data_IF_368698582388
#
_entry.id   IF_368698582388
#
_cell.length_a   1.000
_cell.length_b   1.000
_cell.length_c   1.000
_cell.angle_alpha   90.00
_cell.angle_beta   90.00
_cell.angle_gamma   90.00
#
_symmetry.space_group_name_H-M   'P 1'
#
loop_
_entity.id
_entity.type
_entity.pdbx_description
1 polymer ?
#
# COMPACT_ATOMS: atom_id res chain seq x y z
N UNK A 1 -77.58 13.72 -24.09
CA UNK A 1 -78.52 14.09 -22.96
C UNK A 1 -77.34 13.76 -21.87
N UNK A 2 -76.21 14.97 -21.66
CA UNK A 2 -75.64 15.67 -20.73
C UNK A 2 -75.87 15.42 -19.34
N UNK A 3 -74.78 14.88 -19.09
CA UNK A 3 -74.88 15.36 -17.08
C UNK A 3 -72.97 15.98 -16.57
N UNK A 4 -73.34 16.68 -16.34
CA UNK A 4 -71.97 17.34 -16.32
C UNK A 4 -72.16 17.13 -14.47
N UNK A 5 -70.30 16.59 -14.19
CA UNK A 5 -70.34 16.67 -12.61
C UNK A 5 -69.24 16.99 -12.26
N UNK A 6 -69.87 18.40 -12.20
CA UNK A 6 -68.25 19.30 -11.54
C UNK A 6 -67.99 18.54 -9.80
N UNK A 7 -66.68 18.30 -10.07
CA UNK A 7 -65.80 18.03 -8.43
C UNK A 7 -65.48 19.48 -8.16
N UNK A 8 -65.62 19.72 -7.33
CA UNK A 8 -65.19 20.76 -6.35
C UNK A 8 -63.79 20.29 -5.45
N UNK A 9 -63.07 20.79 -6.06
CA UNK A 9 -61.41 20.47 -5.04
C UNK A 9 -61.55 21.85 -3.94
N UNK A 10 -61.45 21.06 -2.48
CA UNK A 10 -60.79 21.40 -1.27
C UNK A 10 -59.44 21.37 -1.09
N UNK A 11 -59.08 22.92 -1.06
CA UNK A 11 -57.75 23.18 -1.16
C UNK A 11 -57.35 23.10 0.70
N UNK A 12 -57.22 22.15 1.09
CA UNK A 12 -56.48 21.84 2.43
C UNK A 12 -55.43 22.46 2.40
N UNK A 13 -55.34 24.05 2.87
CA UNK A 13 -53.58 24.26 3.17
C UNK A 13 -53.46 23.71 4.14
N UNK A 14 -52.29 22.77 4.34
CA UNK A 14 -51.81 22.03 5.11
C UNK A 14 -50.38 23.35 5.58
N UNK A 15 -50.63 23.82 6.54
CA UNK A 15 -49.12 24.76 7.03
C UNK A 15 -48.21 23.72 7.54
N UNK A 16 -47.49 23.08 6.82
CA UNK A 16 -46.31 22.54 7.53
C UNK A 16 -45.59 23.66 8.09
N UNK A 17 -45.02 23.96 9.33
CA UNK A 17 -44.50 24.71 9.88
C UNK A 17 -43.73 23.43 10.02
N UNK A 18 -42.31 24.00 9.09
CA UNK A 18 -40.93 23.19 9.02
C UNK A 18 -40.39 23.77 10.63
N UNK A 19 -40.72 22.71 11.27
CA UNK A 19 -39.70 22.56 12.60
C UNK A 19 -38.46 22.65 12.00
N UNK A 20 -37.37 23.00 12.18
CA UNK A 20 -36.00 22.99 12.00
C UNK A 20 -35.34 22.15 13.12
N UNK A 21 -35.63 20.89 13.09
CA UNK A 21 -34.97 20.63 14.39
C UNK A 21 -33.59 20.72 13.93
N UNK A 22 -33.00 21.56 15.47
CA UNK A 22 -31.74 21.45 14.78
C UNK A 22 -31.28 19.81 15.54
N UNK A 23 -30.66 19.25 14.72
CA UNK A 23 -30.03 17.99 15.12
C UNK A 23 -28.56 18.47 16.06
N UNK A 24 -29.15 18.07 16.64
CA UNK A 24 -27.40 18.15 17.86
C UNK A 24 -26.55 17.82 16.88
N UNK A 25 -25.41 19.12 16.71
CA UNK A 25 -23.96 18.53 16.18
C UNK A 25 -23.83 17.53 16.95
N UNK A 26 -23.70 16.42 16.48
CA UNK A 26 -22.63 15.22 16.74
C UNK A 26 -21.77 15.77 17.42
N UNK A 27 -21.77 14.81 18.85
CA UNK A 27 -20.52 16.16 19.95
C UNK A 27 -19.52 15.90 19.50
N UNK A 28 -18.37 17.22 19.41
CA UNK A 28 -17.21 17.27 18.87
C UNK A 28 -16.20 16.38 19.54
N UNK A 29 -16.71 15.01 20.20
CA UNK A 29 -15.85 14.09 20.87
C UNK A 29 -14.71 13.51 19.47
N UNK A 30 -15.82 13.66 18.22
CA UNK A 30 -14.25 13.11 17.25
C UNK A 30 -13.29 14.09 16.86
N UNK A 31 -13.37 15.21 17.79
CA UNK A 31 -12.38 16.39 17.41
C UNK A 31 -11.28 16.00 18.53
N UNK A 32 -11.73 15.48 19.80
CA UNK A 32 -10.87 15.20 21.06
C UNK A 32 -9.66 14.44 21.02
N UNK A 33 -9.88 13.27 20.54
CA UNK A 33 -8.77 12.18 20.14
C UNK A 33 -8.29 12.57 19.19
N UNK A 34 -8.04 13.70 18.61
CA UNK A 34 -7.23 14.51 17.64
C UNK A 34 -5.98 15.44 17.54
N UNK A 35 -6.92 15.82 19.09
CA UNK A 35 -6.05 16.69 19.78
C UNK A 35 -4.52 16.56 20.44
N UNK A 36 -4.49 15.01 20.32
CA UNK A 36 -3.02 14.40 21.27
C UNK A 36 -2.00 14.63 20.53
N UNK A 37 -1.82 15.22 19.42
CA UNK A 37 -0.90 16.26 18.88
C UNK A 37 -0.75 17.78 19.41
N UNK A 38 0.68 17.70 19.84
CA UNK A 38 0.64 18.86 20.55
C UNK A 38 0.64 20.46 19.41
N UNK A 39 0.70 20.08 18.48
CA UNK A 39 0.19 21.23 17.30
C UNK A 39 -1.53 21.09 16.81
N UNK A 40 -2.47 20.46 17.31
CA UNK A 40 -3.76 20.42 16.99
C UNK A 40 -4.28 19.48 15.33
N UNK A 41 -3.07 18.54 15.31
CA UNK A 41 -3.33 18.09 13.86
C UNK A 41 -3.59 16.34 14.45
N UNK A 42 -4.39 16.31 13.27
CA UNK A 42 -5.49 15.08 13.58
C UNK A 42 -4.26 13.92 13.59
N UNK A 43 -4.71 13.10 14.86
CA UNK A 43 -3.84 11.66 14.96
C UNK A 43 -3.89 10.46 13.99
N UNK A 44 -3.40 9.85 13.28
CA UNK A 44 -3.69 8.86 12.41
C UNK A 44 -4.06 7.99 13.33
N UNK A 45 -4.14 7.89 14.18
CA UNK A 45 -4.62 6.65 14.91
C UNK A 45 -5.71 6.74 16.06
N UNK A 46 -6.88 7.75 15.51
CA UNK A 46 -8.10 7.88 16.13
C UNK A 46 -9.27 7.30 15.55
N UNK A 47 -9.04 6.13 16.57
CA UNK A 47 -10.07 5.24 15.71
C UNK A 47 -11.53 5.24 15.68
N UNK A 48 -11.59 6.99 16.30
CA UNK A 48 -13.00 7.24 15.66
C UNK A 48 -13.64 7.24 14.61
N UNK A 49 -12.48 7.77 13.61
CA UNK A 49 -12.71 8.00 12.01
C UNK A 49 -12.75 6.97 11.55
N UNK A 50 -12.54 5.30 11.65
CA UNK A 50 -12.70 4.40 11.03
C UNK A 50 -14.15 3.36 11.68
N UNK A 51 -14.62 2.61 10.61
CA UNK A 51 -15.28 1.79 10.82
C UNK A 51 -15.88 0.94 12.26
N UNK A 52 -16.48 0.41 12.74
CA UNK A 52 -16.80 -0.11 13.94
C UNK A 52 -16.26 -1.65 13.36
N UNK A 53 -16.24 -2.28 12.33
CA UNK A 53 -15.22 -2.79 11.63
C UNK A 53 -13.73 -3.03 11.75
N UNK A 54 -13.47 -1.91 11.70
CA UNK A 54 -12.48 -1.97 11.65
C UNK A 54 -11.42 -1.10 13.33
N UNK A 55 -12.11 -1.16 14.12
CA UNK A 55 -11.79 -0.71 15.11
C UNK A 55 -11.25 -2.16 16.00
N UNK A 56 -10.12 -1.56 17.23
CA UNK A 56 -9.71 -2.77 18.21
C UNK A 56 -8.95 -3.40 17.56
N UNK A 57 -9.28 -4.77 18.15
CA UNK A 57 -8.35 -6.02 17.28
C UNK A 57 -8.78 -6.34 15.87
N UNK A 58 -9.70 -6.03 15.40
CA UNK A 58 -9.99 -5.71 13.90
C UNK A 58 -8.80 -4.58 13.22
N UNK A 59 -8.34 -4.04 13.87
CA UNK A 59 -7.44 -2.89 13.34
C UNK A 59 -5.98 -3.26 13.35
N UNK A 60 -5.51 -4.77 13.83
CA UNK A 60 -4.37 -5.29 13.41
C UNK A 60 -3.95 -5.90 12.29
N UNK A 61 -3.37 -5.30 11.37
CA UNK A 61 -2.53 -5.29 10.70
C UNK A 61 -2.41 -7.12 10.26
N UNK A 62 -2.20 -8.02 11.11
CA UNK A 62 -1.94 -9.43 10.97
C UNK A 62 -3.18 -9.93 11.46
N UNK A 63 -4.35 -9.33 11.90
CA UNK A 63 -5.37 -10.63 11.92
C UNK A 63 -6.87 -9.62 11.20
N UNK A 64 -6.43 -8.56 10.82
CA UNK A 64 -7.41 -7.87 9.66
C UNK A 64 -7.64 -8.30 8.44
N UNK A 65 -6.54 -8.95 8.05
CA UNK A 65 -6.46 -9.34 6.41
C UNK A 65 -6.26 -7.97 5.87
N UNK A 66 -6.73 -7.87 4.25
CA UNK A 66 -6.69 -6.63 3.68
C UNK A 66 -8.06 -5.97 3.30
N UNK A 67 -7.33 -4.58 3.75
CA UNK A 67 -8.72 -3.57 3.81
C UNK A 67 -8.15 -2.48 2.13
N UNK A 68 -9.59 -2.11 1.98
CA UNK A 68 -9.46 -1.26 1.25
C UNK A 68 -9.61 0.15 1.28
N UNK A 69 -8.59 1.36 0.99
CA UNK A 69 -8.61 2.49 1.72
C UNK A 69 -8.63 3.29 -0.01
N UNK A 70 -7.97 4.22 0.29
CA UNK A 70 -7.85 5.15 -1.43
C UNK A 70 -6.86 4.41 -2.45
N UNK A 71 -7.27 3.87 -3.09
CA UNK A 71 -6.85 3.15 -4.43
C UNK A 71 -5.33 3.58 -4.80
N UNK A 72 -5.64 4.88 -5.21
CA UNK A 72 -4.07 5.54 -5.52
C UNK A 72 -3.05 5.65 -4.83
N UNK A 73 -3.24 5.40 -2.96
CA UNK A 73 -2.36 5.79 -1.98
C UNK A 73 -2.21 4.86 -1.31
N UNK A 74 -3.01 3.82 -1.01
CA UNK A 74 -3.27 2.75 -0.02
C UNK A 74 -4.24 1.73 -0.43
N UNK A 75 -3.54 0.84 -1.65
CA UNK A 75 -3.94 -0.06 -2.19
C UNK A 75 -4.01 -1.36 -1.98
N UNK A 76 -4.27 -1.70 -0.50
CA UNK A 76 -3.51 -3.15 0.47
C UNK A 76 -4.78 -4.09 -0.05
N UNK A 77 -5.72 -3.78 -0.80
CA UNK A 77 -6.97 -5.28 -1.49
C UNK A 77 -6.68 -4.99 -2.81
N UNK A 78 -5.71 -4.77 -3.52
CA UNK A 78 -5.93 -4.84 -4.86
C UNK A 78 -5.78 -6.57 -5.78
N UNK A 79 -7.19 -6.54 -5.78
CA UNK A 79 -7.26 -8.04 -6.77
C UNK A 79 -7.61 -8.03 -8.22
N UNK A 80 -7.12 -8.63 -9.27
CA UNK A 80 -7.23 -7.81 -10.75
C UNK A 80 -7.35 -9.23 -11.58
N UNK A 81 -8.33 -9.62 -12.68
CA UNK A 81 -8.41 -10.28 -13.99
C UNK A 81 -9.18 -11.23 -13.42
N UNK A 82 -8.84 -12.29 -14.14
CA UNK A 82 -10.27 -13.53 -14.40
C UNK A 82 -9.91 -14.37 -13.17
N UNK A 83 -10.80 -14.79 -12.03
CA UNK A 83 -10.79 -15.55 -11.45
C UNK A 83 -11.09 -17.00 -11.46
N UNK A 84 -12.06 -17.15 -12.34
CA UNK A 84 -13.02 -18.12 -13.07
C UNK A 84 -12.18 -18.94 -13.90
N UNK A 85 -11.10 -19.00 -14.39
CA UNK A 85 -10.39 -19.90 -15.28
C UNK A 85 -9.43 -19.12 -16.07
N UNK A 86 -8.52 -18.43 -15.00
CA UNK A 86 -6.91 -17.79 -15.49
C UNK A 86 -6.22 -18.99 -16.11
N UNK A 87 -4.76 -18.37 -16.71
CA UNK A 87 -4.21 -19.40 -17.57
C UNK A 87 -2.56 -19.05 -16.52
N UNK A 88 -2.51 -17.97 -15.80
CA UNK A 88 -1.61 -17.40 -15.33
C UNK A 88 -1.98 -16.88 -13.78
N UNK A 89 -1.76 -17.12 -13.28
CA UNK A 89 -2.10 -16.64 -11.27
C UNK A 89 -0.81 -16.18 -10.85
N UNK A 90 -0.37 -14.69 -10.52
CA UNK A 90 0.25 -13.79 -10.27
C UNK A 90 0.10 -13.32 -8.55
N UNK A 91 1.01 -14.09 -7.52
CA UNK A 91 0.90 -13.43 -6.08
C UNK A 91 2.34 -12.43 -5.93
N UNK A 92 2.37 -10.63 -5.95
CA UNK A 92 2.78 -10.08 -5.94
C UNK A 92 2.74 -9.29 -4.72
N UNK A 93 3.86 -9.13 -4.27
CA UNK A 93 4.26 -7.94 -3.26
C UNK A 93 3.75 -6.58 -3.53
N UNK A 94 3.02 -6.12 -2.73
CA UNK A 94 2.18 -4.78 -2.94
C UNK A 94 3.04 -3.89 -3.00
N UNK A 95 4.36 -3.62 -3.09
CA UNK A 95 5.32 -2.16 -3.52
C UNK A 95 5.10 -1.68 -4.73
N UNK A 96 4.72 -2.68 -5.95
CA UNK A 96 4.25 -1.54 -7.37
C UNK A 96 3.17 -2.20 -7.78
N UNK A 97 2.12 -2.14 -7.18
CA UNK A 97 0.74 -2.50 -7.45
C UNK A 97 0.48 -1.48 -9.11
N UNK A 98 0.81 -0.30 -8.89
CA UNK A 98 0.99 0.59 -9.56
C UNK A 98 1.41 0.31 -11.23
N UNK A 99 2.39 -0.96 -11.18
CA UNK A 99 3.32 -1.25 -12.34
C UNK A 99 2.64 -2.47 -13.42
N UNK A 100 1.34 -3.10 -12.23
CA UNK A 100 1.42 -4.58 -12.02
C UNK A 100 0.35 -4.07 -13.80
N UNK A 101 -0.57 -3.36 -13.84
CA UNK A 101 -1.45 -3.70 -15.44
C UNK A 101 -0.84 -3.12 -16.37
N UNK A 102 0.10 -2.82 -16.79
CA UNK A 102 0.64 -2.07 -17.65
C UNK A 102 1.91 -2.88 -18.06
N UNK A 103 2.30 -4.00 -17.14
CA UNK A 103 3.00 -4.95 -16.99
C UNK A 103 2.33 -6.39 -18.08
N UNK A 104 0.96 -6.72 -17.46
CA UNK A 104 -0.03 -7.68 -17.30
C UNK A 104 -0.17 -7.27 -18.98
N UNK A 105 -0.22 -5.85 -19.54
CA UNK A 105 -0.74 -5.55 -20.88
C UNK A 105 0.45 -5.91 -21.70
N UNK A 106 1.61 -5.35 -21.35
CA UNK A 106 2.62 -5.74 -22.46
C UNK A 106 3.04 -7.37 -22.49
N UNK A 107 2.43 -8.08 -21.56
CA UNK A 107 2.76 -9.84 -21.40
C UNK A 107 1.45 -10.13 -22.11
N UNK A 108 1.00 -9.55 -21.76
CA UNK A 108 -0.75 -10.16 -22.79
C UNK A 108 -0.11 -9.58 -24.42
N UNK A 109 0.37 -9.00 -24.66
CA UNK A 109 0.73 -8.04 -26.11
C UNK A 109 1.89 -8.97 -26.94
N UNK A 110 2.19 -9.74 -26.15
CA UNK A 110 3.53 -10.68 -26.34
C UNK A 110 3.01 -11.81 -26.52
N UNK A 111 2.38 -12.60 -26.03
CA UNK A 111 1.65 -13.67 -25.31
C UNK A 111 -0.06 -13.63 -25.61
N UNK A 112 -0.55 -13.63 -26.69
CA UNK A 112 -1.58 -13.29 -27.22
C UNK A 112 -2.76 -14.70 -26.29
N UNK A 113 -2.61 -15.82 -26.15
CA UNK A 113 -2.95 -16.55 -25.52
C UNK A 113 -3.45 -16.66 -24.19
N UNK A 114 -2.75 -15.34 -23.49
CA UNK A 114 -2.88 -15.13 -22.07
C UNK A 114 -4.07 -13.88 -21.78
N UNK A 115 -4.70 -13.41 -23.06
CA UNK A 115 -5.39 -12.22 -22.99
C UNK A 115 -6.54 -12.15 -22.33
N UNK A 116 -6.40 -11.38 -21.59
CA UNK A 116 -7.82 -11.74 -20.30
C UNK A 116 -7.95 -12.51 -19.46
N UNK A 117 -6.75 -13.44 -19.48
CA UNK A 117 -6.61 -14.92 -18.36
C UNK A 117 -5.65 -14.76 -17.61
N UNK A 118 -5.26 -13.12 -17.18
CA UNK A 118 -4.12 -13.49 -16.36
C UNK A 118 -5.12 -13.08 -14.81
N UNK A 119 -5.05 -13.45 -13.79
CA UNK A 119 -5.26 -12.98 -12.49
C UNK A 119 -3.90 -12.44 -11.57
N UNK A 120 -3.95 -11.45 -11.10
CA UNK A 120 -2.70 -11.08 -10.30
C UNK A 120 -3.34 -10.49 -8.96
N UNK A 121 -2.67 -10.45 -7.76
CA UNK A 121 -2.53 -9.53 -6.58
C UNK A 121 -1.37 -9.00 -6.19
N UNK A 122 -1.88 -7.79 -5.25
CA UNK A 122 -0.83 -6.83 -5.26
C UNK A 122 -1.10 -6.70 -3.48
N UNK A 123 -0.58 -7.28 -2.70
CA UNK A 123 -1.10 -7.59 -1.21
C UNK A 123 -0.14 -7.44 -0.67
N UNK A 124 0.82 -7.49 0.93
CA UNK A 124 1.73 -7.56 1.85
C UNK A 124 2.02 -8.81 1.68
N UNK A 125 3.34 -9.40 1.50
CA UNK A 125 4.21 -10.41 1.45
C UNK A 125 3.82 -11.81 2.07
N UNK A 126 3.58 -11.16 3.66
CA UNK A 126 3.16 -11.93 4.56
C UNK A 126 2.04 -13.07 4.34
N UNK A 127 0.85 -11.95 4.36
CA UNK A 127 -0.34 -12.04 3.37
C UNK A 127 -0.29 -13.74 2.30
N UNK A 128 0.36 -13.06 0.88
CA UNK A 128 0.69 -13.84 0.28
C UNK A 128 1.21 -15.47 0.71
N UNK A 129 2.45 -14.88 1.95
CA UNK A 129 2.74 -16.67 2.16
C UNK A 129 1.62 -17.13 3.06
N UNK A 130 1.08 -16.93 3.64
CA UNK A 130 -0.08 -17.51 4.20
C UNK A 130 -1.05 -17.84 3.32
N UNK A 131 -1.20 -17.60 2.03
CA UNK A 131 -2.16 -18.05 1.47
C UNK A 131 -1.81 -18.88 0.49
N UNK A 132 -0.64 -18.72 0.26
CA UNK A 132 0.34 -19.94 -0.14
C UNK A 132 0.32 -21.61 0.40
N UNK A 133 0.24 -21.32 1.49
CA UNK A 133 -0.02 -22.53 2.93
C UNK A 133 -1.29 -22.51 3.16
N UNK A 134 -2.23 -22.02 2.94
CA UNK A 134 -3.50 -22.25 2.80
C UNK A 134 -4.08 -22.78 1.56
N UNK A 135 -3.10 -22.81 0.75
CA UNK A 135 -3.60 -23.65 -0.81
C UNK A 135 -4.28 -22.62 -1.91
N UNK A 136 -3.85 -21.17 -1.79
CA UNK A 136 -4.30 -20.77 -2.52
C UNK A 136 -6.10 -20.04 -1.91
N UNK A 137 -6.29 -20.14 -1.10
CA UNK A 137 -7.14 -19.59 -0.08
C UNK A 137 -7.36 -18.43 0.51
N UNK A 138 -7.89 -17.28 0.37
CA UNK A 138 -7.70 -15.94 1.09
C UNK A 138 -9.02 -15.33 1.34
N UNK A 139 -9.21 -14.39 2.46
CA UNK A 139 -10.09 -13.67 3.00
C UNK A 139 -10.16 -12.70 2.82
N UNK A 140 -10.97 -11.40 2.47
CA UNK A 140 -10.80 -9.92 2.46
C UNK A 140 -12.23 -9.75 2.38
N UNK A 141 -12.34 -8.99 3.68
CA UNK A 141 -13.52 -8.48 4.68
C UNK A 141 -14.73 -9.47 4.45
N UNK A 142 -15.83 -10.10 3.76
CA UNK A 142 -16.58 -10.80 3.86
C UNK A 142 -16.61 -12.12 2.38
N UNK A 143 -15.40 -11.71 1.59
CA UNK A 143 -15.20 -12.58 0.37
C UNK A 143 -14.14 -13.38 0.73
N UNK A 144 -14.54 -14.95 0.59
CA UNK A 144 -13.61 -16.00 0.70
C UNK A 144 -13.39 -16.67 -0.55
N UNK A 145 -12.37 -16.68 -1.00
CA UNK A 145 -12.26 -17.45 -2.63
C UNK A 145 -10.78 -18.45 -2.66
N UNK A 146 -10.45 -19.31 -3.19
CA UNK A 146 -9.46 -19.98 -3.50
C UNK A 146 -8.83 -19.78 -4.51
N UNK A 147 -7.84 -19.49 -5.15
CA UNK A 147 -6.82 -19.19 -6.22
C UNK A 147 -5.60 -19.26 -6.04
N UNK A 148 -4.76 -21.01 -6.59
CA UNK A 148 -3.62 -21.24 -6.63
C UNK A 148 -2.40 -20.07 -7.30
N UNK A 149 -1.60 -19.49 -6.63
CA UNK A 149 -0.89 -18.84 -7.39
C UNK A 149 0.38 -19.53 -8.07
N UNK A 150 0.40 -19.27 -9.38
CA UNK A 150 1.71 -20.02 -10.24
C UNK A 150 3.76 -19.45 -9.76
N UNK A 151 2.99 -17.72 -10.03
CA UNK A 151 4.21 -17.60 -8.86
C UNK A 151 4.24 -16.52 -8.37
N UNK A 152 5.32 -16.20 -7.34
CA UNK A 152 5.40 -15.23 -6.14
C UNK A 152 6.55 -14.17 -6.73
N UNK A 153 6.49 -12.90 -6.08
CA UNK A 153 7.03 -11.79 -6.26
C UNK A 153 7.30 -11.22 -5.11
N UNK A 154 8.37 -10.83 -4.33
CA UNK A 154 8.67 -10.05 -3.33
C UNK A 154 10.51 -9.48 -3.15
N UNK A 155 10.56 -9.11 -2.56
CA UNK A 155 12.41 -9.00 -1.70
C UNK A 155 12.93 -10.43 -1.94
N UNK A 156 14.15 -10.72 -2.26
CA UNK A 156 15.09 -11.58 -2.80
C UNK A 156 15.20 -12.67 -1.68
N UNK A 157 15.39 -12.28 -0.83
CA UNK A 157 16.02 -12.63 0.68
C UNK A 157 14.24 -13.53 1.21
N UNK A 158 13.42 -12.95 1.16
CA UNK A 158 12.36 -13.58 1.38
C UNK A 158 11.81 -14.88 0.06
N UNK A 159 11.83 -14.48 -1.03
CA UNK A 159 11.83 -15.33 -2.54
C UNK A 159 12.61 -16.35 -2.09
N UNK A 160 13.92 -16.54 -1.39
CA UNK A 160 15.07 -17.18 -1.35
C UNK A 160 14.12 -18.19 -0.13
N UNK A 161 14.26 -17.30 0.99
CA UNK A 161 13.64 -18.56 2.34
C UNK A 161 12.93 -19.37 2.02
N UNK A 162 11.68 -19.04 0.79
CA UNK A 162 10.36 -19.72 0.64
C UNK A 162 10.92 -20.82 -0.64
N UNK A 163 12.12 -20.49 -0.93
CA UNK A 163 12.44 -21.98 -1.93
C UNK A 163 13.60 -22.98 -1.00
N UNK A 164 14.08 -22.24 -0.40
CA UNK A 164 14.68 -22.59 1.15
C UNK A 164 13.56 -23.65 1.90
N UNK A 165 12.66 -23.11 2.38
CA UNK A 165 11.07 -23.72 2.60
C UNK A 165 10.67 -25.03 1.82
N UNK A 166 10.55 -24.95 0.81
CA UNK A 166 10.05 -25.63 -0.12
C UNK A 166 8.27 -25.51 -0.45
N UNK A 167 8.30 -23.92 -0.67
CA UNK A 167 7.13 -23.48 -1.01
C UNK A 167 7.28 -23.20 -2.33
N UNK A 168 8.38 -22.69 -2.72
CA UNK A 168 8.82 -22.06 -4.45
C UNK A 168 9.33 -23.22 -4.73
N UNK A 169 9.59 -23.18 -6.12
CA UNK A 169 10.17 -24.07 -7.13
C UNK A 169 11.69 -22.97 -7.84
N UNK A 170 12.52 -23.98 -8.18
CA UNK A 170 13.51 -23.27 -8.73
C UNK A 170 14.36 -22.08 -8.31
N UNK A 171 14.82 -21.56 -8.87
CA UNK A 171 15.89 -20.37 -8.38
C UNK A 171 15.04 -19.37 -7.67
N UNK A 172 15.63 -18.30 -7.11
CA UNK A 172 15.33 -17.07 -6.80
C UNK A 172 15.80 -16.06 -7.86
N UNK A 173 15.03 -15.85 -8.80
CA UNK A 173 15.25 -14.64 -9.82
C UNK A 173 15.05 -13.44 -10.11
N UNK A 174 16.18 -12.45 -9.53
CA UNK A 174 15.88 -11.62 -9.16
C UNK A 174 16.13 -10.53 -10.52
N UNK A 175 14.95 -9.22 -10.55
CA UNK A 175 14.78 -8.51 -12.00
C UNK A 175 14.69 -7.36 -11.56
N UNK A 176 14.50 -6.23 -10.49
CA UNK A 176 14.65 -4.99 -10.47
C UNK A 176 14.95 -4.78 -8.69
N UNK A 177 15.85 -3.70 -8.99
CA UNK A 177 16.43 -2.79 -7.73
C UNK A 177 15.26 -1.62 -7.47
N UNK A 178 14.86 -1.32 -6.06
CA UNK A 178 14.67 -0.24 -5.86
C UNK A 178 15.26 0.45 -4.11
N UNK A 179 15.30 1.99 -4.11
CA UNK A 179 15.91 2.57 -3.67
C UNK A 179 14.65 3.38 -2.32
N UNK A 180 15.19 3.76 -1.15
CA UNK A 180 14.21 4.13 -0.35
C UNK A 180 14.35 6.25 -0.77
N UNK A 181 13.25 6.44 -0.05
CA UNK A 181 13.43 8.04 -0.49
C UNK A 181 12.58 8.09 0.78
N UNK A 182 12.63 9.75 1.05
CA UNK A 182 11.81 10.87 2.08
C UNK A 182 10.63 11.03 1.20
N UNK A 183 9.13 11.01 1.43
CA UNK A 183 8.47 11.42 0.99
C UNK A 183 8.06 12.72 1.70
N UNK A 184 7.66 14.05 1.33
CA UNK A 184 7.58 14.84 2.35
C UNK A 184 5.87 15.91 1.42
N UNK A 185 5.08 16.63 1.94
CA UNK A 185 3.91 17.26 1.21
C UNK A 185 5.01 18.33 0.09
N UNK A 186 3.74 18.25 -1.15
CA UNK A 186 4.91 19.01 -2.10
C UNK A 186 4.91 20.74 -1.61
N UNK A 187 6.05 20.51 -2.16
CA UNK A 187 7.22 21.76 -1.95
C UNK A 187 8.08 21.62 -0.58
N UNK A 188 7.86 20.53 -0.45
CA UNK A 188 8.50 20.53 1.19
C UNK A 188 8.43 21.61 2.46
N UNK A 189 7.43 21.97 2.84
CA UNK A 189 7.59 22.94 3.45
C UNK A 189 8.30 22.98 4.96
N UNK A 190 8.88 21.71 5.48
CA UNK A 190 9.76 21.72 6.51
C UNK A 190 11.36 21.65 5.78
N UNK A 191 11.15 21.98 4.72
CA UNK A 191 13.13 21.97 4.37
C UNK A 191 13.43 21.11 4.42
N UNK A 192 13.09 19.37 4.36
CA UNK A 192 13.92 18.44 4.94
C UNK A 192 14.60 17.90 3.46
N UNK A 193 16.48 17.69 3.87
CA UNK A 193 17.45 17.74 2.56
C UNK A 193 17.95 16.54 3.04
N UNK A 194 17.91 15.81 4.02
CA UNK A 194 18.41 14.15 4.35
C UNK A 194 18.29 13.68 5.77
N UNK A 195 18.50 12.51 5.74
CA UNK A 195 17.79 11.30 7.03
C UNK A 195 17.95 11.97 8.07
N UNK A 196 18.95 12.26 8.57
CA UNK A 196 19.57 13.75 9.29
C UNK A 196 18.49 14.71 10.03
N UNK A 197 17.97 15.10 9.06
CA UNK A 197 16.39 15.81 9.58
C UNK A 197 15.49 15.17 10.52
N UNK A 198 15.03 14.21 9.63
CA UNK A 198 14.00 13.49 10.73
C UNK A 198 14.00 13.74 12.07
N UNK A 199 15.33 13.73 12.24
CA UNK A 199 15.27 13.69 13.99
C UNK A 199 15.08 15.08 14.62
N UNK A 200 14.74 15.97 13.64
CA UNK A 200 14.83 17.54 14.28
C UNK A 200 13.29 17.30 15.24
N UNK A 201 13.34 18.33 16.42
CA UNK A 201 12.66 18.26 17.30
C UNK A 201 11.24 18.76 16.69
N UNK A 202 9.87 18.07 16.55
CA UNK A 202 8.57 19.05 16.48
C UNK A 202 8.43 18.30 14.73
N UNK A 203 9.20 17.97 14.27
CA UNK A 203 9.22 17.47 12.85
C UNK A 203 7.98 15.72 13.32
N UNK A 204 7.04 16.08 12.67
CA UNK A 204 6.38 14.67 12.61
C UNK A 204 6.67 13.57 11.45
N UNK A 205 6.56 12.23 11.83
CA UNK A 205 6.81 11.22 10.77
C UNK A 205 6.13 10.23 10.82
N UNK A 206 5.68 9.26 9.79
CA UNK A 206 5.18 8.36 9.16
C UNK A 206 6.16 7.10 8.99
N UNK A 207 6.61 6.29 10.08
CA UNK A 207 7.74 5.06 10.22
C UNK A 207 6.75 4.00 9.67
N UNK A 208 7.20 3.00 8.73
CA UNK A 208 7.19 1.64 8.72
C UNK A 208 7.24 0.72 9.52
N UNK A 209 5.90 0.04 10.23
CA UNK A 209 6.39 -0.45 12.05
C UNK A 209 7.61 -1.48 11.64
N UNK A 210 8.42 -2.13 12.25
CA UNK A 210 9.20 -2.67 12.36
C UNK A 210 8.83 -3.91 12.51
N UNK A 211 7.53 -4.13 13.21
CA UNK A 211 7.24 -5.49 13.57
C UNK A 211 6.72 -6.91 12.54
N UNK A 212 6.07 -5.77 11.27
CA UNK A 212 6.08 -6.76 10.56
C UNK A 212 6.09 -6.21 8.91
N UNK A 213 6.95 -4.90 9.06
CA UNK A 213 7.20 -4.29 7.27
C UNK A 213 8.16 -4.53 7.80
N UNK A 214 9.04 -4.88 6.31
CA UNK A 214 10.46 -5.79 5.69
C UNK A 214 10.99 -4.37 5.12
N UNK A 215 10.54 -3.12 4.67
CA UNK A 215 11.31 -1.63 4.58
C UNK A 215 11.75 -1.34 5.84
N UNK A 216 11.43 -1.28 7.45
CA UNK A 216 11.92 -0.70 8.23
C UNK A 216 12.97 -1.10 8.44
N UNK A 217 13.74 -2.39 8.35
CA UNK A 217 15.08 -2.90 8.58
C UNK A 217 15.66 -1.70 7.36
N UNK A 218 15.27 -1.72 6.30
CA UNK A 218 16.29 -1.11 5.16
C UNK A 218 16.07 0.19 5.52
N UNK A 219 15.33 0.95 6.09
CA UNK A 219 15.07 2.42 6.65
C UNK A 219 16.35 2.92 8.11
N UNK A 220 16.03 1.68 8.59
CA UNK A 220 16.90 1.65 10.11
C UNK A 220 18.59 1.74 9.53
N UNK A 221 18.50 0.61 8.67
CA UNK A 221 20.61 0.82 7.97
C UNK A 221 20.53 2.13 7.34
N UNK A 222 19.54 2.69 6.81
CA UNK A 222 19.53 4.23 5.95
C UNK A 222 20.37 4.80 7.07
N UNK A 223 19.27 4.63 8.24
CA UNK A 223 19.35 5.55 9.30
C UNK A 223 21.33 5.45 10.03
N UNK A 224 21.51 4.74 10.29
CA UNK A 224 22.50 4.07 10.69
C UNK A 224 23.74 4.39 9.40
N UNK A 225 23.90 4.39 8.80
CA UNK A 225 24.43 5.13 7.59
C UNK A 225 24.91 6.45 7.70
N UNK A 226 23.65 7.10 7.66
CA UNK A 226 23.52 8.25 7.50
C UNK A 226 24.14 9.14 9.23
N UNK A 227 23.93 8.77 9.95
CA UNK A 227 24.08 9.51 11.48
C UNK A 227 24.06 8.26 12.67
N UNK A 228 24.66 6.97 12.54
CA UNK A 228 24.89 6.22 13.07
C UNK A 228 23.72 5.52 14.19
N UNK A 229 23.76 4.79 15.13
CA UNK A 229 22.52 3.89 16.20
C UNK A 229 22.19 5.20 16.56
N UNK A 230 22.76 6.31 16.84
CA UNK A 230 21.66 7.89 17.75
C UNK A 230 20.42 8.25 16.93
N UNK A 231 20.48 8.44 15.56
CA UNK A 231 20.04 8.88 14.40
C UNK A 231 18.65 7.52 14.12
N UNK A 232 18.91 6.73 14.33
CA UNK A 232 17.98 5.13 14.53
C UNK A 232 16.92 5.73 15.34
N UNK A 233 17.98 5.62 16.20
CA UNK A 233 17.03 5.68 18.09
C UNK A 233 16.28 6.60 17.82
N UNK A 234 16.76 7.88 17.48
CA UNK A 234 16.04 9.24 17.87
C UNK A 234 14.53 9.13 17.02
N UNK A 235 15.21 8.46 15.77
CA UNK A 235 13.03 8.39 14.80
C UNK A 235 12.69 7.16 15.23
N UNK A 236 13.12 6.44 15.57
CA UNK A 236 12.32 4.75 15.87
C UNK A 236 12.01 4.60 16.91
N UNK A 237 12.67 5.24 18.34
CA UNK A 237 12.75 5.19 19.58
C UNK A 237 11.80 6.35 19.75
N UNK A 238 12.75 7.52 20.35
CA UNK A 238 12.08 8.54 20.87
C UNK A 238 11.24 9.59 20.41
N UNK A 239 10.82 9.72 18.65
CA UNK A 239 9.99 10.39 18.31
C UNK A 239 8.50 9.19 18.44
N UNK A 240 9.22 8.08 18.59
CA UNK A 240 7.63 7.23 18.74
C UNK A 240 7.57 6.99 20.32
N UNK A 241 8.23 7.32 20.84
CA UNK A 241 7.63 7.47 22.21
C UNK A 241 7.19 8.63 22.61
N UNK A 242 7.35 9.72 21.85
CA UNK A 242 7.27 11.45 22.18
C UNK A 242 6.07 11.45 21.31
N UNK A 243 5.46 10.70 20.98
CA UNK A 243 4.06 10.81 20.18
C UNK A 243 4.25 11.49 18.12
N UNK A 244 5.54 12.16 18.00
CA UNK A 244 6.26 12.75 16.58
C UNK A 244 6.42 11.96 15.62
N UNK A 245 6.44 10.39 15.94
CA UNK A 245 6.58 9.47 14.68
C UNK A 245 5.43 8.57 15.07
N UNK A 246 4.44 8.09 13.87
CA UNK A 246 3.76 7.37 13.79
C UNK A 246 4.34 6.16 13.21
N UNK A 247 3.77 4.50 13.63
CA UNK A 247 3.97 3.89 12.65
C UNK A 247 3.17 3.46 12.16
N UNK A 248 3.66 2.62 10.94
CA UNK A 248 2.16 2.40 10.22
C UNK A 248 1.72 1.09 10.67
N UNK A 249 -0.16 1.03 10.48
CA UNK A 249 -0.47 -0.11 10.71
C UNK A 249 -0.84 -1.07 10.55
N UNK A 250 -0.80 -1.20 8.93
CA UNK A 250 -1.14 -1.94 7.89
C UNK A 250 0.26 -2.34 6.72
N UNK A 251 0.52 -0.79 6.69
CA UNK A 251 1.39 -1.36 5.20
C UNK A 251 2.06 0.36 5.37
N UNK A 252 3.48 0.39 4.55
CA UNK A 252 3.95 1.60 4.43
C UNK A 252 3.22 2.61 3.21
N UNK A 253 2.45 1.96 2.63
CA UNK A 253 1.64 2.51 1.57
C UNK A 253 0.93 3.78 2.49
N UNK A 254 0.35 3.66 3.63
CA UNK A 254 0.15 4.07 4.30
C UNK A 254 0.53 6.21 4.34
N UNK A 255 1.90 5.80 4.15
CA UNK A 255 2.86 7.28 4.52
C UNK A 255 1.70 8.48 3.68
N UNK A 256 1.58 8.15 2.04
CA UNK A 256 1.25 9.20 1.63
C UNK A 256 -0.18 9.63 2.11
N UNK A 257 -0.84 8.68 2.73
CA UNK A 257 -2.28 8.96 3.10
C UNK A 257 -2.25 10.46 4.02
N UNK A 258 -1.24 10.03 5.27
CA UNK A 258 -0.71 9.94 6.54
C UNK A 258 -0.50 12.10 6.07
N UNK A 259 0.39 12.22 5.04
CA UNK A 259 1.04 13.44 4.42
C UNK A 259 -0.32 13.93 3.51
N UNK A 260 -0.91 13.61 3.27
CA UNK A 260 -2.16 14.57 2.61
C UNK A 260 -3.17 14.62 3.47
N UNK A 261 -3.34 14.10 4.32
CA UNK A 261 -4.38 14.15 5.55
C UNK A 261 -3.78 15.52 6.45
N UNK A 262 -2.76 15.96 6.46
CA UNK A 262 -1.86 16.59 7.16
C UNK A 262 -1.35 16.38 8.68
N UNK A 263 -1.61 14.50 8.75
CA UNK A 263 -1.07 14.00 10.14
C UNK A 263 0.57 14.36 10.87
N UNK A 264 1.25 14.26 9.72
CA UNK A 264 3.09 14.12 9.11
C UNK A 264 3.41 15.07 8.48
N UNK A 265 4.70 15.28 8.91
CA UNK A 265 5.42 16.07 7.85
C UNK A 265 6.74 15.56 6.84
N UNK A 266 6.64 14.28 7.26
CA UNK A 266 8.18 13.57 6.23
C UNK A 266 6.93 12.13 6.59
N UNK A 267 7.85 11.15 5.66
CA UNK A 267 8.12 9.55 5.99
C UNK A 267 9.22 9.27 4.89
N UNK A 268 9.67 7.72 5.67
CA UNK A 268 10.67 6.95 4.53
C UNK A 268 9.55 5.86 3.99
N UNK A 269 9.65 5.84 2.64
CA UNK A 269 9.38 5.01 2.11
C UNK A 269 10.36 4.50 0.60
N UNK A 270 9.73 3.58 -0.14
CA UNK A 270 10.46 3.31 -1.38
C UNK A 270 10.20 4.47 -2.42
N UNK A 271 11.16 4.77 -3.17
CA UNK A 271 11.84 5.81 -4.27
C UNK A 271 10.13 5.42 -5.18
N UNK A 272 10.01 4.60 -5.80
CA UNK A 272 8.69 4.05 -6.55
C UNK A 272 7.50 4.51 -6.15
N UNK A 273 7.50 4.57 -4.80
CA UNK A 273 5.51 4.68 -4.37
C UNK A 273 5.46 6.25 -4.07
N UNK A 274 6.63 6.70 -4.04
CA UNK A 274 6.52 8.86 -4.41
C UNK A 274 6.39 8.78 -5.47
N UNK A 275 7.10 8.83 -6.34
CA UNK A 275 7.48 8.70 -7.67
C UNK A 275 5.84 8.67 -8.20
N UNK A 276 5.19 7.85 -8.45
CA UNK A 276 3.83 6.86 -8.33
C UNK A 276 3.28 7.94 -7.97
N UNK A 277 3.18 8.63 -6.37
CA UNK A 277 2.16 10.11 -6.03
C UNK A 277 2.46 10.96 -6.72
N UNK A 278 3.38 11.56 -7.29
CA UNK A 278 3.70 12.69 -7.63
C UNK A 278 3.05 12.55 -9.57
N UNK A 279 2.66 11.18 -10.05
CA UNK A 279 2.88 10.75 -11.52
C UNK A 279 1.17 10.76 -11.55
N UNK A 280 0.40 10.59 -10.22
CA UNK A 280 -1.00 10.77 -10.60
C UNK A 280 -1.26 12.30 -9.87
N UNK A 281 -0.45 13.36 -9.39
CA UNK A 281 -0.73 14.18 -9.37
C UNK A 281 -1.34 14.62 -7.89
N UNK A 282 -1.11 13.96 -6.91
CA UNK A 282 -1.11 14.11 -5.14
C UNK A 282 -0.16 15.07 -4.78
N UNK A 283 -0.57 15.50 -3.83
CA UNK A 283 0.21 16.98 -3.19
C UNK A 283 1.43 16.43 -2.22
N UNK A 284 2.57 15.47 -3.21
CA UNK A 284 3.60 14.88 -2.91
C UNK A 284 4.73 15.54 -3.67
N UNK A 285 6.00 15.23 -3.03
CA UNK A 285 7.30 15.60 -3.52
C UNK A 285 8.28 14.57 -2.55
N UNK A 286 9.21 13.93 -3.30
CA UNK A 286 10.30 13.29 -2.51
C UNK A 286 11.82 14.00 -2.59
N UNK A 287 12.48 13.74 -1.24
CA UNK A 287 13.59 14.02 -1.11
C UNK A 287 14.54 12.80 -1.32
N UNK A 288 15.48 12.67 -2.44
CA UNK A 288 16.60 11.81 -2.59
C UNK A 288 17.30 11.35 -1.31
N UNK A 289 17.74 10.09 -0.97
CA UNK A 289 19.02 9.75 -0.02
C UNK A 289 19.65 9.49 -0.68
N UNK A 290 21.14 10.18 0.14
CA UNK A 290 22.36 9.88 -1.02
C UNK A 290 22.59 8.33 -1.12
N UNK A 291 23.39 7.88 -1.92
CA UNK A 291 23.90 6.43 -2.61
C UNK A 291 24.60 5.88 -1.16
N UNK A 292 25.63 6.79 -0.74
CA UNK A 292 26.36 6.03 0.75
C UNK A 292 25.24 6.13 1.88
N UNK A 293 24.56 6.52 2.09
CA UNK A 293 23.56 6.16 2.79
C UNK A 293 22.23 5.48 2.69
N UNK A 294 21.86 5.24 1.52
CA UNK A 294 20.54 4.67 1.06
C UNK A 294 21.34 3.05 1.18
N UNK A 295 19.67 2.06 0.91
CA UNK A 295 19.49 1.26 0.88
C UNK A 295 19.07 0.40 -0.07
N UNK A 296 19.33 -0.16 -1.10
CA UNK A 296 18.44 -0.60 -2.28
C UNK A 296 18.02 -2.31 -2.04
N UNK A 297 16.95 -2.22 -1.96
CA UNK A 297 15.93 -3.85 -2.08
C UNK A 297 16.44 -4.37 -3.60
N UNK A 298 16.54 -5.43 -3.22
CA UNK A 298 16.47 -6.20 -4.57
C UNK A 298 15.06 -7.00 -4.58
N UNK A 299 14.04 -6.90 -5.48
CA UNK A 299 12.71 -7.91 -5.94
C UNK A 299 13.56 -9.25 -6.64
N UNK A 300 12.60 -9.99 -6.72
CA UNK A 300 12.98 -10.93 -7.57
C UNK A 300 11.15 -11.73 -7.26
N UNK A 301 11.57 -12.89 -8.10
CA UNK A 301 10.04 -14.07 -8.74
C UNK A 301 10.57 -15.00 -8.03
N UNK A 302 9.73 -16.13 -8.14
CA UNK A 302 9.82 -17.65 -8.38
C UNK A 302 8.58 -18.43 -8.74
N UNK A 303 8.30 -19.48 -9.47
CA UNK A 303 7.17 -20.45 -9.23
C UNK A 303 7.01 -21.15 -7.77
N UNK A 304 4.98 -20.93 -8.19
CA UNK A 304 5.12 -21.59 -6.80
C UNK A 304 5.45 -22.98 -6.75
N UNK A 305 5.40 -23.88 -5.95
CA UNK A 305 5.33 -25.34 -6.22
C UNK A 305 3.69 -25.95 -5.85
N UNK A 306 4.17 -26.90 -7.18
CA UNK A 306 3.00 -27.40 -7.55
C UNK A 306 1.93 -26.67 -8.28
N UNK A 307 2.25 -25.39 -9.11
CA UNK A 307 1.87 -24.61 -9.77
C UNK A 307 0.93 -25.30 -10.89
N UNK A 308 -0.19 -24.51 -11.06
CA UNK A 308 -1.19 -25.23 -11.87
C UNK A 308 -0.53 -24.76 -13.79
N UNK A 309 -0.13 -23.76 -14.02
CA UNK A 309 0.13 -23.35 -14.90
C UNK A 309 1.99 -23.09 -14.89
N UNK A 310 2.68 -24.40 -14.74
CA UNK A 310 3.91 -23.77 -15.01
C UNK A 310 4.56 -23.66 -16.03
N UNK A 311 3.92 -23.76 -17.24
CA UNK A 311 4.76 -22.53 -18.54
C UNK A 311 3.97 -21.77 -18.63
N UNK A 312 3.06 -20.86 -18.06
CA UNK A 312 2.65 -19.65 -18.00
C UNK A 312 3.55 -19.24 -17.07
N UNK A 313 3.85 -19.59 -15.88
CA UNK A 313 4.92 -19.30 -14.85
C UNK A 313 6.05 -18.09 -15.33
N UNK A 314 6.71 -19.88 -15.96
CA UNK A 314 8.35 -19.71 -16.78
C UNK A 314 8.05 -18.68 -17.68
N UNK A 315 7.01 -18.18 -18.86
CA UNK A 315 7.11 -17.52 -19.44
C UNK A 315 6.62 -16.03 -18.61
N UNK A 316 5.96 -15.56 -18.01
CA UNK A 316 6.14 -14.51 -16.76
C UNK A 316 7.24 -14.38 -16.22
N UNK A 317 8.45 -14.96 -15.76
CA UNK A 317 9.28 -14.83 -15.13
C UNK A 317 10.45 -14.70 -16.55
N UNK A 318 10.33 -15.08 -17.29
CA UNK A 318 11.19 -14.77 -18.58
C UNK A 318 10.71 -13.25 -18.83
N UNK A 319 9.54 -13.04 -18.83
CA UNK A 319 9.49 -11.81 -19.20
C UNK A 319 9.67 -10.56 -18.74
N UNK A 320 9.64 -11.05 -17.33
CA UNK A 320 9.70 -9.83 -16.05
C UNK A 320 11.01 -8.81 -16.04
N UNK A 321 12.00 -9.94 -17.17
CA UNK A 321 13.84 -9.54 -17.51
C UNK A 321 13.86 -8.45 -18.61
N UNK A 322 12.38 -9.09 -19.58
CA UNK A 322 12.59 -7.98 -21.09
C UNK A 322 12.43 -6.68 -21.19
N UNK A 323 13.21 -5.81 -22.13
CA UNK A 323 13.56 -4.51 -21.98
C UNK A 323 11.75 -4.16 -22.21
N UNK A 324 11.02 -4.47 -22.38
CA UNK A 324 9.48 -4.34 -22.51
C UNK A 324 9.12 -3.91 -20.80
N UNK A 325 9.37 -5.21 -19.89
CA UNK A 325 9.06 -5.02 -18.71
C UNK A 325 9.93 -4.26 -17.61
N UNK A 326 11.40 -3.99 -18.23
CA UNK A 326 12.02 -3.05 -17.33
C UNK A 326 11.87 -1.62 -17.41
N UNK A 327 11.38 -1.51 -18.95
CA UNK A 327 11.23 0.00 -19.48
C UNK A 327 10.23 0.59 -18.62
N UNK A 328 8.86 -0.32 -18.30
CA UNK A 328 7.49 -0.26 -17.43
C UNK A 328 7.91 -0.23 -16.04
N UNK A 329 9.35 -0.82 -15.20
CA UNK A 329 10.02 -0.78 -13.87
C UNK A 329 10.18 0.50 -14.07
N UNK A 330 11.40 0.72 -14.70
CA UNK A 330 11.81 2.30 -14.79
C UNK A 330 11.05 3.57 -14.99
N UNK A 331 10.41 3.40 -15.76
CA UNK A 331 8.75 4.90 -14.99
C UNK A 331 8.52 5.10 -13.95
N UNK A 332 8.56 4.01 -13.01
CA UNK A 332 8.33 4.34 -11.79
C UNK A 332 9.72 4.41 -10.77
N UNK A 333 10.86 4.12 -11.21
CA UNK A 333 11.56 4.43 -10.60
C UNK A 333 12.57 3.30 -9.76
N UNK A 334 11.99 2.12 -10.44
CA UNK A 334 13.13 0.76 -10.35
C UNK A 334 14.36 0.87 -11.54
N UNK A 335 14.74 0.41 -10.93
CA UNK A 335 16.32 0.31 -11.71
C UNK A 335 16.62 -1.46 -12.09
N UNK A 336 17.09 -1.89 -13.34
CA UNK A 336 16.96 -3.19 -13.32
C UNK A 336 17.81 -4.02 -12.65
N UNK A 337 17.97 -4.87 -12.32
CA UNK A 337 19.01 -5.68 -11.22
C UNK A 337 20.23 -6.16 -12.45
N UNK A 338 21.17 -5.87 -11.61
CA UNK A 338 22.76 -5.90 -12.41
C UNK A 338 23.34 -6.90 -11.21
N UNK A 339 23.69 -8.27 -11.72
CA UNK A 339 24.74 -8.80 -11.32
C UNK A 339 26.49 -8.15 -11.09
#
# INVERSE_FOLDING_TARGET
>A
MQGKQTIRAHLYRLLATAAIGFLPALPLAAQTSAQNLADGHPSPFDESIYPPWQKGANNDAVNRGVEFTVPEVDNLADFHGDLSDPKLVLYVGGNYFFAMAPLVLAFESEHAEFKGRVYWETIPPGVLVEQIKAGGTITSGNMTWTIKGDAYFAGLNAVQQLVDEGLLSGPAVPYVTNNLTIMVPKGNPAHITGLADLATPGLRLAMPNPRFEGIARQIRSSLVKAGGDALAKAVYESKVADGSAVLTRIHHRQTPLYLMQGCVDAGVTWQSEAMFQEQVGHAISHVPIPAGENTTAVYAGAMVKGAAHPEAAKAWLDFIHSPAALSIFERYGFLPYRN
#
